data_IF_765276510884
#
_entry.id   IF_765276510884
#
_cell.length_a   1.000
_cell.length_b   1.000
_cell.length_c   1.000
_cell.angle_alpha   90.00
_cell.angle_beta   90.00
_cell.angle_gamma   90.00
#
_symmetry.space_group_name_H-M   'P 1'
#
loop_
_entity.id
_entity.type
_entity.pdbx_description
1 polymer ?
#
# COMPACT_ATOMS: atom_id res chain seq x y z
N UNK A 1 -32.31 20.29 14.93
CA UNK A 1 -31.45 19.93 14.15
C UNK A 1 -30.47 18.73 14.78
N UNK A 2 -30.92 18.38 13.56
CA UNK A 2 -29.56 16.64 13.76
C UNK A 2 -28.40 17.10 13.40
N UNK A 3 -27.39 17.09 14.04
CA UNK A 3 -26.25 16.73 13.44
C UNK A 3 -25.87 15.40 12.69
N UNK A 4 -25.45 15.56 11.44
CA UNK A 4 -25.13 14.86 10.65
C UNK A 4 -23.99 14.20 11.47
N UNK A 5 -24.02 13.02 11.55
CA UNK A 5 -22.87 12.76 12.27
C UNK A 5 -21.91 12.24 11.05
N UNK A 6 -21.25 12.96 10.56
CA UNK A 6 -19.94 12.85 9.46
C UNK A 6 -19.22 11.62 9.99
N UNK A 7 -19.76 10.57 9.25
CA UNK A 7 -18.55 9.17 9.56
C UNK A 7 -17.02 9.47 9.14
N UNK A 8 -16.24 9.50 10.23
CA UNK A 8 -14.79 9.35 10.19
C UNK A 8 -14.42 8.59 9.44
N UNK A 9 -13.80 8.62 8.04
CA UNK A 9 -13.25 7.37 7.13
C UNK A 9 -12.03 6.97 7.73
N UNK A 10 -12.10 5.50 7.55
CA UNK A 10 -11.18 4.59 8.17
C UNK A 10 -10.36 4.10 7.27
N UNK A 11 -8.86 3.90 7.63
CA UNK A 11 -7.92 3.41 6.68
C UNK A 11 -6.91 2.36 7.21
N UNK A 12 -6.81 1.51 6.99
CA UNK A 12 -5.96 0.24 7.13
C UNK A 12 -4.61 0.12 6.33
N UNK A 13 -3.28 0.99 6.76
CA UNK A 13 -1.99 1.06 6.02
C UNK A 13 -1.20 -0.70 6.18
N UNK A 14 -1.03 -1.53 5.33
CA UNK A 14 -0.62 -2.22 5.18
C UNK A 14 0.63 -2.43 4.88
N UNK A 15 2.06 -2.86 5.84
CA UNK A 15 3.51 -2.46 5.23
C UNK A 15 3.40 -1.20 5.24
N UNK A 16 3.17 -0.15 6.12
CA UNK A 16 2.98 0.88 6.20
C UNK A 16 4.72 2.02 5.97
N UNK A 17 5.78 1.33 6.68
CA UNK A 17 6.98 1.58 6.69
C UNK A 17 6.77 2.96 7.75
N UNK A 18 7.22 3.94 6.60
CA UNK A 18 7.54 5.34 7.56
C UNK A 18 6.03 6.40 7.35
N UNK A 19 5.24 5.59 7.21
CA UNK A 19 3.45 5.81 6.84
C UNK A 19 3.41 6.90 5.76
N UNK A 20 4.16 7.06 4.74
CA UNK A 20 4.18 8.04 3.78
C UNK A 20 2.46 7.97 2.70
N UNK A 21 2.31 6.55 2.51
CA UNK A 21 1.29 6.11 2.18
C UNK A 21 -0.33 6.50 2.27
N UNK A 22 -0.23 6.81 3.59
CA UNK A 22 -1.28 7.28 4.51
C UNK A 22 -1.32 8.16 4.96
N UNK A 23 -0.01 9.30 5.03
CA UNK A 23 -0.07 10.66 5.73
C UNK A 23 -1.09 11.86 5.25
N UNK A 24 -1.34 11.63 4.21
CA UNK A 24 -2.40 12.49 3.84
C UNK A 24 -3.74 12.52 4.59
N UNK A 25 -4.30 11.27 4.89
CA UNK A 25 -5.22 10.44 5.54
C UNK A 25 -5.04 11.33 6.95
N UNK A 26 -4.16 10.60 7.52
CA UNK A 26 -3.61 11.69 8.73
C UNK A 26 -4.19 12.71 8.93
N UNK A 27 -3.28 13.62 8.05
CA UNK A 27 -3.41 15.16 7.98
C UNK A 27 -4.82 15.85 7.75
N UNK A 28 -5.78 14.94 7.19
CA UNK A 28 -7.42 14.94 6.76
C UNK A 28 -8.38 14.69 8.00
N UNK A 29 -7.65 13.79 9.09
CA UNK A 29 -8.37 13.60 10.44
C UNK A 29 -8.91 12.15 10.23
N UNK A 30 -8.90 11.07 9.29
CA UNK A 30 -9.18 10.11 9.07
C UNK A 30 -8.68 9.21 10.20
N UNK A 31 -9.09 8.30 10.42
CA UNK A 31 -9.11 7.06 11.65
C UNK A 31 -8.35 5.79 10.85
N UNK A 32 -6.63 6.35 11.09
CA UNK A 32 -5.93 5.43 10.26
C UNK A 32 -4.97 4.55 11.05
N UNK A 33 -5.23 3.19 10.54
CA UNK A 33 -4.23 1.98 11.63
C UNK A 33 -3.28 1.94 10.53
N UNK A 34 -2.19 1.99 11.26
CA UNK A 34 -0.96 1.17 10.32
C UNK A 34 0.06 0.00 10.67
N UNK A 35 0.19 -1.05 9.88
CA UNK A 35 0.17 -2.14 10.19
C UNK A 35 2.33 -2.56 9.58
N UNK A 36 2.90 -2.87 10.42
CA UNK A 36 4.33 -2.44 10.22
C UNK A 36 5.11 -3.33 10.58
N UNK A 37 5.91 -4.24 10.76
CA UNK A 37 6.53 -5.44 10.99
C UNK A 37 8.44 -5.21 11.79
N UNK A 38 8.37 -4.06 11.26
CA UNK A 38 10.02 -3.61 11.49
C UNK A 38 9.76 -2.81 12.90
N UNK A 39 10.13 -3.17 14.06
CA UNK A 39 10.16 -2.99 15.65
C UNK A 39 10.87 -1.01 15.61
N UNK A 40 11.61 -1.30 14.74
CA UNK A 40 12.49 0.02 14.85
C UNK A 40 11.54 1.52 14.27
N UNK A 41 10.41 1.18 13.85
CA UNK A 41 9.44 1.98 13.25
C UNK A 41 8.07 2.22 14.47
N UNK A 42 8.06 1.70 15.73
CA UNK A 42 7.09 1.42 16.49
C UNK A 42 6.71 3.12 16.88
N UNK A 43 8.01 4.26 17.03
CA UNK A 43 7.40 5.34 17.49
C UNK A 43 6.94 6.05 15.78
N UNK A 44 6.80 5.60 14.70
CA UNK A 44 5.37 6.05 13.74
C UNK A 44 4.57 6.27 14.35
N UNK A 45 3.76 7.37 14.25
CA UNK A 45 2.76 7.59 14.79
C UNK A 45 1.56 6.77 14.14
N UNK A 46 0.23 6.23 15.09
CA UNK A 46 -0.70 5.34 14.03
C UNK A 46 -0.34 4.05 14.26
N UNK A 47 1.15 3.68 14.27
CA UNK A 47 1.59 2.17 13.97
C UNK A 47 1.42 0.88 14.84
N UNK A 48 0.68 0.18 14.36
CA UNK A 48 1.01 -1.52 15.65
C UNK A 48 2.22 -2.07 14.56
N UNK A 49 3.17 -2.78 15.63
CA UNK A 49 3.61 -3.26 14.89
C UNK A 49 3.58 -4.91 15.36
N UNK A 50 2.79 -5.33 13.80
CA UNK A 50 2.15 -6.72 13.27
C UNK A 50 2.87 -7.20 12.55
N UNK A 51 2.64 -8.63 12.09
CA UNK A 51 2.95 -9.06 10.76
C UNK A 51 1.54 -9.25 10.30
N UNK A 52 1.87 -8.41 8.84
CA UNK A 52 0.42 -8.79 8.09
C UNK A 52 -0.43 -10.11 7.97
N UNK A 53 0.77 -10.89 8.24
CA UNK A 53 0.34 -12.83 8.25
C UNK A 53 -0.91 -13.11 9.54
N UNK A 54 -0.16 -12.49 10.32
CA UNK A 54 -0.79 -12.30 11.86
C UNK A 54 -2.26 -11.63 11.54
N UNK A 55 -2.26 -10.50 11.26
CA UNK A 55 -3.77 -9.74 10.96
C UNK A 55 -4.33 -10.42 9.97
N UNK A 56 -4.12 -10.81 8.67
CA UNK A 56 -4.73 -12.22 7.73
C UNK A 56 -5.45 -12.94 8.75
N UNK A 57 -4.33 -14.10 9.19
CA UNK A 57 -4.55 -15.12 10.38
C UNK A 57 -5.77 -14.67 11.38
N UNK A 58 -5.68 -13.55 12.13
CA UNK A 58 -6.65 -13.16 13.12
C UNK A 58 -8.32 -12.80 12.03
N UNK A 59 -8.28 -12.29 11.06
CA UNK A 59 -9.80 -12.09 10.30
C UNK A 59 -9.93 -12.99 10.55
N UNK A 60 -9.53 -13.86 9.57
CA UNK A 60 -9.76 -15.63 9.15
C UNK A 60 -10.52 -16.30 10.17
N UNK A 61 -9.56 -16.30 11.27
CA UNK A 61 -10.47 -16.84 13.13
C UNK A 61 -11.91 -16.23 12.99
N UNK A 62 -11.88 -14.60 13.30
CA UNK A 62 -12.61 -13.92 13.43
C UNK A 62 -14.24 -14.22 12.01
N UNK A 63 -13.98 -14.37 11.31
CA UNK A 63 -14.62 -14.54 10.24
C UNK A 63 -15.28 -16.00 10.32
N UNK A 64 -14.82 -17.00 10.62
CA UNK A 64 -14.62 -18.61 10.87
C UNK A 64 -15.64 -18.55 11.88
N UNK A 65 -15.29 -17.77 13.11
CA UNK A 65 -15.94 -17.88 14.39
C UNK A 65 -17.65 -17.03 14.30
N UNK A 66 -17.41 -16.34 13.29
CA UNK A 66 -19.14 -14.78 12.85
C UNK A 66 -18.78 -14.18 13.82
N UNK A 67 -17.51 -13.59 14.01
CA UNK A 67 -17.04 -12.90 15.16
C UNK A 67 -17.10 -11.15 14.45
N UNK A 68 -17.95 -10.23 14.64
CA UNK A 68 -17.78 -8.96 13.78
C UNK A 68 -16.23 -8.71 13.73
N UNK A 69 -16.12 -8.18 12.55
CA UNK A 69 -14.65 -7.34 11.76
C UNK A 69 -15.08 -5.87 11.78
N UNK A 70 -14.40 -5.36 12.18
CA UNK A 70 -13.70 -3.95 12.15
C UNK A 70 -13.31 -3.64 10.33
N UNK A 71 -14.41 -2.89 9.84
CA UNK A 71 -14.37 -2.65 8.61
C UNK A 71 -13.69 -1.52 8.32
N UNK A 72 -12.55 -0.82 7.63
CA UNK A 72 -12.25 -0.22 6.98
C UNK A 72 -12.46 0.33 5.80
N UNK A 73 -12.48 1.82 5.09
CA UNK A 73 -13.32 2.45 3.88
C UNK A 73 -12.46 1.93 2.76
N UNK A 74 -11.03 2.30 3.10
CA UNK A 74 -10.08 2.19 2.74
C UNK A 74 -8.55 1.40 3.04
N UNK A 75 -8.36 0.62 2.30
CA UNK A 75 -7.03 -0.38 2.40
C UNK A 75 -5.54 0.25 1.45
N UNK A 76 -4.99 0.54 2.13
CA UNK A 76 -3.61 0.85 1.27
C UNK A 76 -2.71 -0.09 1.71
N UNK A 77 -1.67 -0.42 1.11
CA UNK A 77 -0.94 -1.59 1.06
C UNK A 77 0.22 -1.42 -0.15
N UNK A 78 1.76 -1.80 0.38
CA UNK A 78 2.97 -1.47 -0.38
C UNK A 78 3.94 -2.90 0.01
N UNK A 79 3.27 -3.87 0.02
CA UNK A 79 4.14 -5.25 -0.09
C UNK A 79 5.77 -5.10 -0.44
N UNK A 80 6.90 -5.87 0.30
CA UNK A 80 8.08 -5.68 0.02
C UNK A 80 8.22 -5.66 -1.32
N UNK A 81 8.96 -4.64 -2.31
CA UNK A 81 9.06 -4.76 -3.59
C UNK A 81 10.85 -5.62 -3.94
N UNK A 82 11.59 -5.80 -2.44
CA UNK A 82 13.24 -6.38 -3.11
C UNK A 82 12.98 -7.50 -4.20
N UNK A 83 11.83 -8.47 -4.13
CA UNK A 83 11.70 -9.63 -5.14
C UNK A 83 11.51 -9.25 -6.18
N UNK A 84 11.20 -8.24 -6.44
CA UNK A 84 10.84 -7.79 -7.85
C UNK A 84 11.54 -5.99 -8.39
N UNK A 85 12.05 -6.16 -7.54
CA UNK A 85 13.28 -4.83 -7.65
C UNK A 85 14.04 -4.86 -8.72
N UNK A 86 14.48 -4.04 -9.79
CA UNK A 86 15.47 -3.95 -11.09
C UNK A 86 17.52 -3.52 -10.30
N UNK A 87 16.65 -3.49 -8.47
CA UNK A 87 18.20 -2.67 -8.40
C UNK A 87 19.28 -3.59 -8.55
N UNK A 88 20.89 -3.33 -8.62
CA UNK A 88 21.42 -4.39 -9.02
C UNK A 88 21.71 -5.35 -7.74
N UNK A 89 21.75 -4.92 -6.48
CA UNK A 89 21.63 -6.34 -5.68
C UNK A 89 20.35 -7.49 -5.33
N UNK A 90 19.27 -6.52 -5.97
CA UNK A 90 18.15 -7.37 -5.94
C UNK A 90 17.92 -8.88 -6.29
N UNK A 91 17.43 -9.45 -5.89
CA UNK A 91 17.40 -11.25 -6.28
C UNK A 91 17.08 -11.55 -7.64
N UNK A 92 15.99 -10.77 -7.93
CA UNK A 92 15.64 -10.86 -9.50
C UNK A 92 16.86 -10.59 -10.45
N UNK A 93 17.85 -9.15 -10.11
CA UNK A 93 18.50 -8.97 -11.25
C UNK A 93 19.83 -9.96 -10.59
N UNK A 94 20.35 -10.07 -9.42
CA UNK A 94 20.84 -11.25 -9.55
C UNK A 94 20.81 -12.60 -10.30
N UNK A 95 19.85 -13.25 -10.35
CA UNK A 95 19.28 -14.26 -10.98
C UNK A 95 19.44 -14.11 -12.20
N UNK A 96 18.74 -12.85 -13.16
CA UNK A 96 18.80 -12.52 -14.38
C UNK A 96 20.72 -12.55 -15.12
N UNK A 97 21.44 -11.89 -14.30
CA UNK A 97 22.95 -11.92 -14.47
C UNK A 97 23.43 -12.72 -14.58
N UNK A 98 23.01 -14.26 -13.51
CA UNK A 98 23.38 -15.61 -13.62
C UNK A 98 23.22 -16.10 -14.26
N UNK A 99 22.03 -16.32 -15.13
CA UNK A 99 21.31 -17.08 -15.79
C UNK A 99 20.63 -16.55 -17.18
N UNK A 100 21.17 -15.66 -17.14
CA UNK A 100 20.87 -14.75 -18.82
C UNK A 100 19.40 -14.47 -18.94
N UNK A 101 18.18 -15.41 -18.44
CA UNK A 101 16.88 -14.97 -18.28
C UNK A 101 16.35 -15.14 -17.13
N UNK A 102 14.85 -14.62 -16.95
CA UNK A 102 13.77 -14.58 -15.40
C UNK A 102 13.38 -15.88 -15.98
N UNK A 103 13.47 -16.82 -16.54
CA UNK A 103 12.57 -17.96 -16.55
C UNK A 103 13.20 -19.14 -15.54
N UNK A 104 12.07 -19.81 -14.52
CA UNK A 104 12.43 -19.92 -13.68
C UNK A 104 12.49 -19.13 -12.22
N UNK A 105 12.42 -18.03 -12.41
CA UNK A 105 12.72 -17.13 -11.69
C UNK A 105 11.22 -16.73 -10.46
N UNK A 106 11.10 -17.55 -9.49
CA UNK A 106 9.96 -17.50 -8.94
C UNK A 106 10.13 -16.56 -7.52
N UNK A 107 9.60 -15.25 -7.40
CA UNK A 107 9.12 -14.65 -6.08
C UNK A 107 8.07 -15.35 -5.19
N UNK A 108 8.85 -15.01 -4.02
CA UNK A 108 7.76 -15.30 -3.41
C UNK A 108 6.34 -14.25 -3.37
N UNK A 109 5.63 -14.72 -3.30
CA UNK A 109 3.79 -14.08 -3.00
C UNK A 109 3.12 -14.30 -1.85
N UNK A 110 3.56 -14.91 -1.18
CA UNK A 110 2.82 -14.75 0.22
C UNK A 110 2.21 -14.09 0.57
N UNK A 111 3.02 -12.54 0.84
CA UNK A 111 2.59 -10.87 1.28
C UNK A 111 1.65 -10.39 0.31
N UNK A 112 1.89 -10.67 -0.83
CA UNK A 112 0.54 -10.38 -2.15
C UNK A 112 -0.67 -11.50 -1.54
N UNK A 113 -0.84 -12.03 -1.47
CA UNK A 113 -1.70 -13.17 -1.29
C UNK A 113 -2.11 -12.77 0.29
N UNK A 114 -1.90 -12.85 1.18
CA UNK A 114 -2.20 -12.59 2.18
C UNK A 114 -2.95 -10.94 2.39
N UNK A 115 -2.41 -10.14 1.81
CA UNK A 115 -2.94 -8.95 1.31
C UNK A 115 -4.36 -8.72 0.56
N UNK A 116 -4.34 -9.61 -0.27
CA UNK A 116 -5.81 -10.11 -1.14
C UNK A 116 -6.84 -10.87 -0.53
N UNK A 117 -6.25 -12.05 1.10
CA UNK A 117 -6.97 -12.55 1.36
C UNK A 117 -7.47 -11.55 2.75
N UNK A 118 -6.76 -10.76 3.22
CA UNK A 118 -7.62 -9.35 4.31
C UNK A 118 -8.47 -8.48 3.41
N UNK A 119 -8.35 -8.06 2.11
CA UNK A 119 -9.14 -7.18 1.54
C UNK A 119 -10.56 -8.19 1.24
N UNK A 120 -10.64 -9.53 0.93
CA UNK A 120 -11.55 -10.54 0.54
C UNK A 120 -12.92 -10.42 1.56
N UNK A 121 -11.96 -10.15 2.87
CA UNK A 121 -12.66 -10.45 4.79
C UNK A 121 -13.29 -9.40 4.56
N UNK A 122 -12.89 -8.33 4.74
CA UNK A 122 -12.89 -7.01 4.82
C UNK A 122 -14.07 -6.53 3.96
N UNK A 123 -13.91 -6.16 2.92
CA UNK A 123 -14.53 -5.83 1.52
C UNK A 123 -14.47 -4.94 1.86
N UNK A 124 -13.52 -3.76 1.63
CA UNK A 124 -13.37 -1.72 1.60
C UNK A 124 -14.17 -1.94 0.69
N UNK A 125 -14.52 -0.04 0.40
CA UNK A 125 -14.75 0.74 -0.18
C UNK A 125 -13.42 0.74 -1.51
N UNK A 126 -12.20 0.78 -0.89
CA UNK A 126 -11.43 1.21 -1.81
C UNK A 126 -10.38 0.68 -1.19
N UNK A 127 -9.44 0.08 -2.69
CA UNK A 127 -8.37 -0.88 -1.93
C UNK A 127 -7.11 -0.61 -3.16
N UNK A 128 -5.74 0.19 -2.59
CA UNK A 128 -4.42 -0.07 -3.04
C UNK A 128 -3.60 -0.58 -3.20
N UNK A 129 -2.86 -0.98 -3.57
CA UNK A 129 -1.61 -1.83 -3.73
C UNK A 129 -0.95 -1.13 -4.97
N UNK A 130 0.53 -1.00 -3.89
CA UNK A 130 1.73 -0.39 -4.86
C UNK A 130 2.38 -1.26 -4.88
N UNK A 131 3.52 -1.41 -5.77
CA UNK A 131 5.04 -1.78 -6.12
C UNK A 131 5.44 -1.37 -7.22
N UNK A 132 6.95 -1.70 -7.28
CA UNK A 132 7.51 -1.42 -8.35
C UNK A 132 7.05 -1.85 -9.52
N UNK A 133 7.25 -0.95 -10.73
CA UNK A 133 7.00 -1.69 -12.30
C UNK A 133 7.23 -2.98 -12.20
N UNK A 134 8.68 -3.28 -11.71
CA UNK A 134 9.44 -4.72 -11.78
C UNK A 134 8.14 -5.69 -11.20
N UNK A 135 7.42 -5.84 -10.42
CA UNK A 135 6.31 -6.50 -9.89
C UNK A 135 5.23 -7.13 -10.74
N UNK A 136 5.06 -6.06 -12.15
CA UNK A 136 3.97 -5.70 -13.00
C UNK A 136 3.85 -7.47 -13.54
N UNK A 137 5.19 -7.85 -14.01
CA UNK A 137 5.05 -9.74 -14.74
C UNK A 137 4.92 -10.83 -13.63
N UNK A 138 4.40 -10.83 -12.67
CA UNK A 138 4.25 -11.45 -11.05
C UNK A 138 3.04 -10.98 -10.79
N UNK A 139 2.56 -9.92 -10.60
CA UNK A 139 1.45 -9.26 -10.42
C UNK A 139 0.28 -9.99 -11.36
N UNK A 140 -0.01 -9.71 -12.28
CA UNK A 140 -0.55 -9.86 -12.90
C UNK A 140 -1.51 -10.93 -13.32
N UNK A 141 -1.26 -12.20 -12.92
CA UNK A 141 -2.19 -13.58 -12.60
C UNK A 141 -2.69 -13.26 -11.60
N UNK A 142 -2.86 -12.25 -10.18
CA UNK A 142 -3.13 -12.12 -9.15
C UNK A 142 -4.48 -10.90 -9.32
N UNK A 143 -3.87 -9.51 -10.39
CA UNK A 143 -4.54 -8.44 -10.19
C UNK A 143 -4.75 -7.90 -11.43
N UNK A 144 -4.77 -8.94 -12.64
CA UNK A 144 -4.24 -8.05 -14.03
C UNK A 144 -2.96 -7.08 -14.14
N UNK A 145 -3.61 -6.00 -15.21
CA UNK A 145 -2.25 -5.22 -15.24
C UNK A 145 -2.46 -3.78 -14.32
N UNK A 146 -1.17 -3.25 -14.36
CA UNK A 146 -1.70 -1.56 -13.41
C UNK A 146 -2.28 -1.11 -13.48
N UNK A 147 -3.68 -0.32 -12.15
CA UNK A 147 -4.63 0.23 -13.10
C UNK A 147 -3.79 2.05 -13.23
N UNK A 148 -2.64 1.83 -12.89
CA UNK A 148 -1.88 3.40 -12.84
C UNK A 148 -0.65 3.41 -12.92
N UNK A 149 -0.07 3.94 -13.18
CA UNK A 149 1.53 4.23 -12.88
C UNK A 149 1.83 5.49 -12.63
N UNK A 150 2.58 6.06 -11.71
CA UNK A 150 2.88 7.37 -11.67
C UNK A 150 4.63 7.31 -10.99
N UNK A 151 5.54 7.97 -12.19
CA UNK A 151 6.56 7.63 -12.23
C UNK A 151 6.95 6.41 -11.67
N UNK A 152 7.95 6.02 -10.86
CA UNK A 152 8.41 4.40 -10.75
C UNK A 152 7.74 3.41 -9.85
N UNK A 153 6.35 4.15 -9.41
CA UNK A 153 5.18 2.86 -8.51
C UNK A 153 4.21 3.20 -9.77
N UNK A 154 3.75 1.79 -9.43
CA UNK A 154 2.78 0.60 -10.36
C UNK A 154 1.58 0.44 -9.16
N UNK A 155 0.16 1.02 -9.78
CA UNK A 155 -0.80 0.79 -8.74
C UNK A 155 -1.97 -0.09 -9.77
N UNK A 156 -2.19 -0.90 -8.18
CA UNK A 156 -3.30 -2.42 -8.50
C UNK A 156 -4.60 -1.75 -7.71
N UNK A 157 -6.13 -2.12 -8.18
CA UNK A 157 -6.92 -1.96 -6.83
C UNK A 157 -8.28 -1.41 -7.64
N UNK A 158 -8.91 -1.23 -6.50
CA UNK A 158 -10.56 -0.03 -7.07
C UNK A 158 -10.13 0.83 -6.20
N UNK A 159 -9.92 2.02 -7.06
CA UNK A 159 -9.30 3.55 -6.60
C UNK A 159 -9.80 4.78 -7.74
N UNK A 160 -10.16 5.75 -7.13
CA UNK A 160 -10.41 6.54 -8.84
C UNK A 160 -9.03 6.61 -9.09
N UNK A 161 -8.55 7.13 -10.18
CA UNK A 161 -7.30 7.32 -11.13
C UNK A 161 -6.80 8.84 -9.92
N UNK A 162 -6.04 8.55 -9.84
CA UNK A 162 -4.75 9.35 -9.34
C UNK A 162 -4.39 10.66 -10.06
N UNK A 163 -5.00 12.02 -9.79
CA UNK A 163 -4.61 12.68 -10.83
C UNK A 163 -3.98 14.00 -10.11
N UNK A 164 -3.56 14.99 -11.01
CA UNK A 164 -2.92 16.45 -9.92
C UNK A 164 -1.43 15.97 -9.53
N UNK A 165 -0.51 15.02 -10.25
CA UNK A 165 0.58 14.79 -9.64
C UNK A 165 1.65 15.00 -10.29
N UNK A 166 2.35 16.01 -9.69
CA UNK A 166 3.66 16.19 -10.55
C UNK A 166 5.18 15.47 -10.56
N UNK A 167 4.92 14.79 -11.42
CA UNK A 167 6.31 13.72 -11.30
C UNK A 167 7.65 13.99 -11.36
N UNK A 168 7.63 14.85 -11.89
CA UNK A 168 8.95 15.83 -11.59
C UNK A 168 9.52 16.17 -10.18
N UNK A 169 8.55 16.73 -9.53
CA UNK A 169 8.52 17.12 -7.69
C UNK A 169 8.93 15.93 -6.45
N UNK A 170 8.66 14.54 -7.38
CA UNK A 170 9.03 13.43 -6.53
C UNK A 170 10.16 13.12 -5.90
N UNK A 171 10.76 12.96 -5.11
CA UNK A 171 11.84 12.65 -4.39
C UNK A 171 12.70 11.80 -5.39
N UNK A 172 13.58 11.68 -5.87
CA UNK A 172 14.41 10.64 -6.49
C UNK A 172 15.20 9.46 -5.65
N UNK A 173 15.38 8.23 -6.27
CA UNK A 173 15.98 7.25 -4.72
C UNK A 173 17.49 7.98 -4.54
N UNK A 174 18.14 8.98 -5.08
CA UNK A 174 19.39 9.33 -4.04
C UNK A 174 18.69 10.28 -2.95
N UNK A 175 17.91 10.83 -2.97
CA UNK A 175 17.03 11.47 -1.89
C UNK A 175 16.58 10.88 -0.85
N UNK A 176 16.54 9.73 -1.41
CA UNK A 176 15.23 8.75 -0.01
C UNK A 176 16.66 7.97 0.25
N UNK A 177 17.47 7.76 -0.58
CA UNK A 177 18.71 7.16 0.13
C UNK A 177 19.52 7.51 1.14
N UNK A 178 19.08 6.75 2.95
CA UNK A 178 19.71 7.63 4.01
C UNK A 178 20.59 6.14 4.09
N UNK A 179 21.93 6.52 3.66
CA UNK A 179 23.12 5.64 3.64
C UNK A 179 23.67 4.66 5.13
N UNK A 180 23.28 5.63 6.08
CA UNK A 180 23.80 5.54 7.37
C UNK A 180 22.62 5.41 8.42
N UNK A 181 21.48 5.30 7.96
CA UNK A 181 20.10 5.21 8.68
C UNK A 181 19.80 2.85 8.65
N UNK A 182 19.49 2.61 10.02
CA UNK A 182 19.33 1.60 10.79
C UNK A 182 18.02 0.86 9.34
N UNK A 183 16.72 2.33 9.29
CA UNK A 183 15.79 1.63 8.42
C UNK A 183 16.09 2.58 7.25
N UNK A 184 16.60 2.40 6.35
CA UNK A 184 17.35 2.65 4.93
C UNK A 184 16.67 2.43 3.94
N UNK A 185 16.26 0.48 4.35
CA UNK A 185 14.97 0.54 3.38
C UNK A 185 13.65 1.21 3.56
N UNK A 186 13.38 1.21 4.54
CA UNK A 186 12.00 2.11 4.42
C UNK A 186 12.01 3.68 4.11
N UNK A 187 13.55 4.22 4.36
CA UNK A 187 13.43 5.27 3.17
C UNK A 187 13.15 5.25 2.31
N UNK A 188 13.99 4.15 1.25
CA UNK A 188 13.64 4.31 0.31
C UNK A 188 12.51 3.76 -0.50
N UNK A 189 11.78 2.89 0.29
CA UNK A 189 10.48 2.44 -0.14
C UNK A 189 9.62 3.18 0.30
N UNK A 190 9.59 4.47 0.71
CA UNK A 190 8.91 5.73 1.21
C UNK A 190 7.96 6.10 0.02
N UNK A 191 6.50 6.39 0.23
CA UNK A 191 5.27 6.67 -0.68
C UNK A 191 5.78 8.30 -0.09
N UNK A 192 5.64 9.11 -1.56
CA UNK A 192 6.02 10.31 -1.45
C UNK A 192 4.31 10.79 -0.60
N UNK A 193 4.09 11.94 -0.01
CA UNK A 193 3.63 12.48 0.32
C UNK A 193 2.13 13.03 -0.26
N UNK A 194 2.93 13.28 -1.64
CA UNK A 194 2.24 14.01 -3.09
C UNK A 194 1.17 12.96 -3.68
N UNK A 195 1.68 11.96 -3.66
CA UNK A 195 0.95 10.74 -4.16
C UNK A 195 -0.38 10.41 -2.99
N UNK A 196 0.07 10.71 -1.68
CA UNK A 196 -1.05 9.86 -0.86
C UNK A 196 -2.05 11.00 -0.48
N UNK A 197 -1.77 12.56 -0.91
CA UNK A 197 -2.24 13.35 -0.80
C UNK A 197 -3.62 13.51 -1.85
N UNK A 198 -2.94 13.50 -4.03
CA UNK A 198 -3.80 13.69 -4.92
C UNK A 198 -4.54 12.32 -4.54
N UNK A 199 -4.55 10.85 -4.07
CA UNK A 199 -5.24 9.92 -4.06
C UNK A 199 -6.02 10.03 -3.09
N UNK A 200 -6.33 11.06 -1.86
CA UNK A 200 -7.13 11.53 -0.82
C UNK A 200 -8.07 11.98 -2.12
N UNK A 201 -7.45 13.28 -2.74
CA UNK A 201 -8.51 14.43 -3.14
C UNK A 201 -9.33 13.78 -4.24
N UNK A 202 -8.74 12.63 -4.81
CA UNK A 202 -9.55 11.78 -5.92
C UNK A 202 -10.77 10.81 -5.39
N UNK A 203 -10.29 10.49 -4.01
CA UNK A 203 -11.32 9.57 -3.35
C UNK A 203 -12.79 10.79 -2.74
N UNK A 204 -12.17 12.01 -2.04
CA UNK A 204 -13.20 12.89 -1.68
C UNK A 204 -13.77 13.02 -3.09
N UNK A 205 -13.80 13.75 -4.42
CA UNK A 205 -14.17 14.16 -4.95
C UNK A 205 -14.78 13.14 -5.97
N UNK A 206 -15.09 11.47 -5.70
CA UNK A 206 -15.56 10.93 -6.33
C UNK A 206 -16.58 10.11 -5.20
N UNK A 207 -16.08 10.66 -3.77
CA UNK A 207 -17.45 10.62 -2.61
C UNK A 207 -18.75 11.68 -2.75
N UNK A 208 -18.25 13.24 -3.62
CA UNK A 208 -19.24 14.26 -3.66
C UNK A 208 -19.84 13.95 -5.31
N UNK A 209 -19.69 13.21 -6.05
CA UNK A 209 -20.11 13.09 -7.00
C UNK A 209 -21.25 11.93 -6.82
N UNK A 210 -21.14 10.59 -5.92
CA UNK A 210 -22.39 9.50 -5.61
C UNK A 210 -23.40 10.17 -4.63
N UNK A 211 -22.90 11.26 -3.79
CA UNK A 211 -23.83 11.79 -2.80
C UNK A 211 -24.38 12.89 -3.46
N UNK A 212 -24.32 13.18 -4.74
CA UNK A 212 -24.96 14.09 -5.98
C UNK A 212 -26.30 13.34 -6.55
N UNK A 213 -26.02 12.17 -7.04
CA UNK A 213 -26.78 11.16 -7.46
C UNK A 213 -27.79 10.02 -6.63
N UNK A 214 -27.37 10.32 -5.19
CA UNK A 214 -28.84 9.81 -4.62
C UNK A 214 -29.44 10.62 -3.49
#
# INVERSE_FOLDING_TARGET
MFEEVVSVMKVLDLFSGLGGFSEAFVNHGCEVIRIENNPLLENVAHTQIKDVLEVRDYLQDCHQRGLPIQKPDIILASPPCLMFSNAYSAPKSMYLRKFGTLDGYEPDMTLLEATLDIIKLVKPRYWIIENVHGAGRYFEKYLGQARQCIGPYSFWGNFPIITNVDVASLPTKAEKDKRHSEIRANHKAYIPIQISHSLLMSILEQQTIFDYLE
#
